data_IF_230079951835
#
_entry.id   IF_230079951835
#
_cell.length_a   1.000
_cell.length_b   1.000
_cell.length_c   1.000
_cell.angle_alpha   90.00
_cell.angle_beta   90.00
_cell.angle_gamma   90.00
#
_symmetry.space_group_name_H-M   'P 1'
#
loop_
_entity.id
_entity.type
_entity.pdbx_description
1 polymer ?
#
# COMPACT_ATOMS: atom_id res chain seq x y z
N UNK A 1 17.08 -36.52 21.81
CA UNK A 1 16.75 -35.06 22.17
C UNK A 1 17.46 -34.30 20.74
N UNK A 2 15.85 -33.50 20.42
CA UNK A 2 16.36 -32.07 19.05
C UNK A 2 16.91 -31.44 19.82
N UNK A 3 17.82 -31.16 19.14
CA UNK A 3 18.69 -30.06 19.57
C UNK A 3 18.57 -29.00 18.11
N UNK A 4 17.53 -28.20 18.58
CA UNK A 4 17.18 -26.68 17.91
C UNK A 4 18.27 -26.17 17.74
N UNK A 5 19.09 -25.68 16.39
CA UNK A 5 19.53 -24.35 16.23
C UNK A 5 19.27 -22.79 17.09
N UNK A 6 20.22 -22.69 17.49
CA UNK A 6 19.83 -21.14 17.97
C UNK A 6 19.52 -20.44 17.07
N UNK A 7 18.40 -19.55 17.36
CA UNK A 7 17.51 -18.36 16.69
C UNK A 7 18.23 -17.45 16.58
N UNK A 8 19.59 -17.28 17.04
CA UNK A 8 20.69 -16.57 16.56
C UNK A 8 21.01 -15.84 15.65
N UNK A 9 21.13 -16.64 15.11
CA UNK A 9 22.15 -16.46 13.12
C UNK A 9 20.73 -16.19 12.54
N UNK A 10 21.11 -14.96 11.37
CA UNK A 10 20.47 -14.92 10.50
C UNK A 10 20.18 -16.19 9.87
N UNK A 11 19.07 -16.52 8.82
CA UNK A 11 18.14 -17.54 8.61
C UNK A 11 17.25 -16.71 7.05
N UNK A 12 18.44 -17.34 6.08
CA UNK A 12 17.89 -16.92 5.11
C UNK A 12 16.61 -17.28 4.55
N UNK A 13 15.71 -16.42 3.73
CA UNK A 13 14.09 -16.61 3.64
C UNK A 13 13.81 -16.71 2.29
N UNK A 14 13.40 -17.56 1.79
CA UNK A 14 12.63 -17.95 -0.11
C UNK A 14 11.90 -18.31 0.42
N UNK A 15 10.52 -17.51 -0.40
CA UNK A 15 9.05 -17.84 0.03
C UNK A 15 8.59 -17.73 -1.44
N UNK A 16 8.17 -18.74 -2.58
CA UNK A 16 7.50 -18.52 -3.61
C UNK A 16 6.34 -19.21 -3.66
N UNK A 17 4.99 -17.91 -4.09
CA UNK A 17 3.59 -18.83 -3.88
C UNK A 17 3.17 -17.85 -4.73
N UNK A 18 2.07 -18.86 -5.25
CA UNK A 18 1.05 -18.30 -6.10
C UNK A 18 -0.60 -17.88 -5.54
N UNK A 19 -1.18 -16.83 -5.62
CA UNK A 19 -2.35 -16.39 -5.31
C UNK A 19 -3.26 -16.47 -6.59
N UNK A 20 -3.66 -17.64 -6.13
CA UNK A 20 -4.83 -18.21 -7.01
C UNK A 20 -5.91 -16.63 -7.21
N UNK A 21 -6.31 -16.24 -8.19
CA UNK A 21 -7.12 -15.67 -9.07
C UNK A 21 -8.75 -15.94 -8.85
N UNK A 22 -9.49 -15.18 -8.38
CA UNK A 22 -11.11 -15.39 -8.65
C UNK A 22 -11.82 -15.33 -9.83
N UNK A 23 -11.31 -14.09 -10.44
CA UNK A 23 -11.44 -13.83 -12.03
C UNK A 23 -10.59 -13.15 -12.99
N UNK A 24 -9.22 -13.34 -12.28
CA UNK A 24 -8.35 -12.93 -12.86
C UNK A 24 -7.49 -14.19 -13.38
N UNK A 25 -6.25 -13.74 -13.83
CA UNK A 25 -5.11 -15.07 -13.46
C UNK A 25 -4.12 -15.15 -12.33
N UNK A 26 -3.37 -16.17 -11.86
CA UNK A 26 -2.87 -16.35 -10.51
C UNK A 26 -2.18 -15.43 -10.48
N UNK A 27 -1.94 -14.44 -9.37
CA UNK A 27 -1.15 -13.73 -9.17
C UNK A 27 0.38 -14.68 -8.48
N UNK A 28 1.49 -13.98 -8.07
CA UNK A 28 2.58 -14.69 -7.83
C UNK A 28 3.22 -13.30 -7.03
N UNK A 29 3.63 -14.27 -5.60
CA UNK A 29 4.71 -13.52 -4.60
C UNK A 29 5.70 -14.72 -4.76
N UNK A 30 6.89 -13.86 -3.79
CA UNK A 30 8.30 -13.91 -4.04
C UNK A 30 8.59 -12.93 -2.83
N UNK A 31 8.92 -14.03 -1.36
CA UNK A 31 9.72 -12.99 -0.17
C UNK A 31 11.15 -13.85 -0.17
N UNK A 32 11.98 -12.43 -0.39
CA UNK A 32 13.42 -13.39 0.15
C UNK A 32 14.30 -12.54 0.82
N UNK A 33 15.16 -12.73 1.73
CA UNK A 33 15.95 -12.12 2.48
C UNK A 33 16.63 -12.78 3.46
N UNK A 34 16.55 -11.90 4.70
CA UNK A 34 17.45 -12.80 6.03
C UNK A 34 16.56 -12.05 7.17
N UNK A 35 16.38 -12.89 8.36
CA UNK A 35 15.75 -12.29 9.61
C UNK A 35 16.47 -13.18 10.52
N UNK A 36 16.80 -12.64 11.68
CA UNK A 36 17.70 -13.07 12.67
C UNK A 36 16.25 -13.13 13.77
N UNK A 37 15.67 -14.45 14.36
CA UNK A 37 14.87 -14.34 15.31
C UNK A 37 14.88 -13.97 16.14
N UNK A 38 15.54 -14.08 17.11
CA UNK A 38 16.57 -13.81 18.28
C UNK A 38 16.38 -12.10 18.85
N UNK A 39 17.11 -11.27 17.27
CA UNK A 39 16.80 -9.70 17.44
C UNK A 39 15.18 -9.34 16.68
N UNK A 40 15.06 -10.36 15.70
CA UNK A 40 13.95 -9.92 15.08
C UNK A 40 14.70 -9.01 13.89
N UNK A 41 15.52 -8.63 13.65
CA UNK A 41 16.00 -8.29 12.88
C UNK A 41 15.92 -8.33 11.55
N UNK A 42 15.65 -8.03 10.31
CA UNK A 42 15.43 -8.45 9.04
C UNK A 42 15.48 -7.93 8.32
N UNK A 43 16.27 -7.88 7.16
CA UNK A 43 16.43 -7.74 5.33
C UNK A 43 15.70 -8.18 4.42
N UNK A 44 14.22 -7.91 4.31
CA UNK A 44 13.11 -8.40 3.68
C UNK A 44 12.89 -8.09 1.88
N UNK A 45 12.78 -8.87 1.01
CA UNK A 45 12.59 -8.06 -0.30
C UNK A 45 11.08 -8.88 -0.75
N UNK A 46 9.68 -8.17 -0.61
CA UNK A 46 8.71 -8.99 -1.08
C UNK A 46 8.26 -8.14 -2.35
N UNK A 47 7.98 -9.15 -3.04
CA UNK A 47 7.12 -8.63 -3.85
C UNK A 47 6.09 -9.70 -4.57
N UNK A 48 4.68 -9.11 -4.95
CA UNK A 48 3.23 -9.28 -5.32
C UNK A 48 3.36 -8.86 -6.62
N UNK A 49 2.59 -9.87 -7.67
CA UNK A 49 2.61 -9.25 -9.02
C UNK A 49 1.38 -9.83 -9.55
N UNK A 50 0.34 -9.35 -9.56
CA UNK A 50 -0.69 -9.56 -10.94
C UNK A 50 -2.03 -10.23 -9.86
N UNK A 51 -2.20 -9.68 -8.67
CA UNK A 51 -2.72 -10.13 -7.77
C UNK A 51 -4.36 -9.54 -7.71
N UNK A 52 -5.18 -10.40 -7.35
CA UNK A 52 -6.41 -10.08 -7.84
C UNK A 52 -7.15 -9.09 -6.78
N UNK A 53 -7.08 -7.99 -6.70
CA UNK A 53 -8.28 -7.22 -5.38
C UNK A 53 -9.35 -8.08 -5.15
N UNK A 54 -10.05 -9.06 -6.01
CA UNK A 54 -11.15 -9.11 -5.01
C UNK A 54 -10.49 -10.20 -4.14
N UNK A 55 -9.91 -11.18 -4.55
CA UNK A 55 -9.07 -11.98 -3.94
C UNK A 55 -8.89 -11.49 -2.16
N UNK A 56 -8.12 -9.88 -2.39
CA UNK A 56 -7.37 -9.41 -0.92
C UNK A 56 -9.06 -8.41 -0.35
N UNK A 57 -9.71 -8.91 -1.24
CA UNK A 57 -11.06 -7.97 -0.12
C UNK A 57 -11.56 -8.62 1.30
N UNK A 58 -10.97 -9.38 2.01
CA UNK A 58 -11.31 -9.53 2.74
C UNK A 58 -10.11 -8.54 3.84
N UNK A 59 -8.69 -8.30 3.41
CA UNK A 59 -7.86 -7.55 4.17
C UNK A 59 -7.95 -6.25 3.54
N UNK A 60 -8.67 -5.54 2.57
CA UNK A 60 -8.78 -4.21 2.17
C UNK A 60 -10.04 -3.55 3.16
N UNK A 61 -10.92 -4.05 3.62
CA UNK A 61 -12.00 -3.86 4.30
C UNK A 61 -11.68 -1.92 4.87
N UNK A 62 -10.34 -1.65 5.23
CA UNK A 62 -10.13 -0.83 5.40
C UNK A 62 -9.94 0.51 4.25
N UNK A 63 -9.86 -0.12 3.27
CA UNK A 63 -9.10 0.60 2.34
C UNK A 63 -10.35 1.09 1.26
N UNK A 64 -11.17 0.12 1.70
CA UNK A 64 -12.62 0.38 0.42
C UNK A 64 -13.58 -0.19 1.16
N UNK A 65 -14.27 0.91 1.10
CA UNK A 65 -15.85 1.29 1.51
C UNK A 65 -16.58 1.46 0.68
N UNK A 66 -16.44 1.70 -0.52
CA UNK A 66 -17.45 1.03 -2.43
C UNK A 66 -17.32 -0.65 -2.58
N UNK A 67 -16.74 -1.04 -1.95
CA UNK A 67 -16.10 -2.58 -2.72
C UNK A 67 -15.22 -2.65 -4.05
N UNK A 68 -15.06 -3.60 -4.08
CA UNK A 68 -14.05 -3.83 -5.37
C UNK A 68 -14.87 -4.55 -6.68
N UNK A 69 -14.77 -3.76 -7.70
CA UNK A 69 -15.50 -4.85 -9.42
C UNK A 69 -14.67 -5.74 -9.49
N UNK A 70 -13.09 -5.33 -9.51
CA UNK A 70 -12.42 -5.98 -10.63
C UNK A 70 -10.93 -5.07 -10.38
N UNK A 71 -9.71 -5.40 -10.33
CA UNK A 71 -8.59 -4.73 -10.91
C UNK A 71 -7.58 -6.08 -10.43
N UNK A 72 -6.22 -5.67 -10.47
CA UNK A 72 -4.67 -6.08 -9.83
C UNK A 72 -4.12 -5.63 -9.49
N UNK A 73 -3.36 -6.03 -8.55
CA UNK A 73 -2.59 -5.07 -7.51
C UNK A 73 -1.24 -6.03 -7.84
N UNK A 74 -0.05 -4.89 -8.05
CA UNK A 74 1.45 -5.19 -7.57
C UNK A 74 2.04 -4.77 -6.81
N UNK A 75 3.12 -5.14 -5.72
CA UNK A 75 3.50 -4.44 -4.79
C UNK A 75 5.25 -4.69 -4.87
N UNK A 76 5.88 -4.21 -4.67
CA UNK A 76 7.64 -4.15 -4.37
C UNK A 76 7.34 -3.12 -3.01
N UNK A 77 8.20 -4.06 -1.95
CA UNK A 77 8.73 -3.66 -1.32
C UNK A 77 10.03 -4.05 -0.36
N UNK A 78 10.69 -3.53 -0.01
CA UNK A 78 12.00 -3.51 1.12
C UNK A 78 11.78 -3.42 2.09
N UNK A 79 11.61 -4.30 3.25
CA UNK A 79 11.41 -4.28 4.72
C UNK A 79 13.23 -4.24 5.29
N UNK A 80 13.69 -3.24 6.08
CA UNK A 80 14.70 -3.69 6.89
C UNK A 80 14.35 -3.11 8.65
N UNK A 81 14.33 -4.38 9.15
CA UNK A 81 14.55 -4.33 10.93
C UNK A 81 15.68 -4.11 11.84
N UNK A 82 15.62 -2.74 12.19
CA UNK A 82 16.89 -2.73 12.62
C UNK A 82 16.38 -2.53 14.46
N UNK A 83 17.17 -3.23 15.44
CA UNK A 83 16.30 -2.60 16.48
C UNK A 83 15.25 -2.41 17.02
N UNK A 84 14.65 -2.91 16.62
CA UNK A 84 12.57 -2.60 16.47
C UNK A 84 12.57 -1.62 15.40
N UNK A 85 13.32 -1.13 15.04
CA UNK A 85 12.67 0.12 14.06
C UNK A 85 12.70 -0.47 12.21
N UNK A 86 11.48 0.02 11.70
CA UNK A 86 10.92 -0.73 10.67
C UNK A 86 11.58 0.64 10.22
N UNK A 87 12.36 0.10 8.56
CA UNK A 87 11.66 1.16 7.29
C UNK A 87 11.30 0.51 6.28
N UNK A 88 10.14 0.42 5.55
CA UNK A 88 10.29 -0.39 4.33
C UNK A 88 9.50 0.62 3.16
N UNK A 89 10.53 1.29 2.80
CA UNK A 89 9.75 1.64 1.50
C UNK A 89 9.29 0.81 0.51
N UNK A 90 8.37 1.12 -0.42
CA UNK A 90 7.55 0.19 -1.40
C UNK A 90 7.20 1.20 -2.05
N UNK A 91 6.43 0.59 -3.45
CA UNK A 91 5.70 0.85 -4.34
C UNK A 91 4.41 -0.30 -4.55
N UNK A 92 3.21 0.56 -4.56
CA UNK A 92 1.74 -0.82 -5.25
C UNK A 92 1.58 0.14 -6.65
N UNK A 93 1.03 -0.91 -7.40
CA UNK A 93 0.23 0.16 -8.50
C UNK A 93 -0.85 -1.05 -8.30
N UNK A 94 -1.87 -0.37 -8.78
CA UNK A 94 -3.25 -0.78 -9.26
C UNK A 94 -3.21 -0.38 -10.65
N UNK A 95 -4.01 -2.02 -11.41
CA UNK A 95 -4.26 -1.73 -12.24
C UNK A 95 -5.64 -2.14 -12.83
N UNK A 96 -6.16 -1.56 -13.44
CA UNK A 96 -7.73 -1.98 -14.49
C UNK A 96 -8.46 -2.00 -13.24
N UNK A 97 -8.29 -0.94 -12.26
CA UNK A 97 -9.39 -0.90 -10.54
C UNK A 97 -10.94 -0.41 -11.43
N UNK A 98 -11.91 -1.31 -11.40
CA UNK A 98 -13.32 -0.93 -11.41
C UNK A 98 -13.94 -1.06 -9.38
N UNK A 99 -14.70 -0.31 -9.10
CA UNK A 99 -15.36 -0.39 -8.01
C UNK A 99 -16.81 -0.68 -8.08
N UNK A 100 -17.19 -0.93 -6.96
CA UNK A 100 -18.88 -1.49 -7.40
C UNK A 100 -20.21 -0.02 -6.87
N UNK A 101 -20.91 0.09 -7.50
CA UNK A 101 -21.86 1.67 -7.41
C UNK A 101 -21.91 1.87 -5.85
N UNK A 102 -21.62 0.29 -4.97
CA UNK A 102 -22.34 0.53 -3.47
C UNK A 102 -21.89 2.51 -2.53
N UNK A 103 -21.04 2.76 -3.11
CA UNK A 103 -20.69 4.05 -2.27
C UNK A 103 -21.70 5.07 -2.31
N UNK A 104 -22.58 5.57 -3.44
CA UNK A 104 -22.85 6.58 -3.80
C UNK A 104 -22.06 7.90 -4.20
N UNK A 105 -22.40 8.89 -4.65
CA UNK A 105 -21.73 10.45 -4.96
C UNK A 105 -20.45 10.39 -4.35
N UNK A 106 -20.58 10.00 -2.80
CA UNK A 106 -19.53 10.43 -1.95
C UNK A 106 -18.70 9.59 -1.23
N UNK A 107 -18.91 8.34 -1.85
CA UNK A 107 -17.61 7.36 -1.81
C UNK A 107 -16.39 7.39 -1.57
N UNK A 108 -15.56 6.96 -0.98
CA UNK A 108 -13.76 6.88 -0.69
C UNK A 108 -13.45 5.57 -1.45
N UNK A 109 -12.17 5.80 -1.98
CA UNK A 109 -11.18 4.33 -2.00
C UNK A 109 -10.04 4.91 -1.58
N UNK A 110 -9.76 4.49 -0.31
CA UNK A 110 -8.41 4.76 0.47
C UNK A 110 -8.27 6.41 1.01
N UNK A 111 -9.56 6.16 1.75
CA UNK A 111 -9.91 7.52 1.71
C UNK A 111 -9.80 8.72 0.84
N UNK A 112 -9.46 8.52 -0.55
CA UNK A 112 -9.32 9.72 -1.58
C UNK A 112 -11.04 9.39 -2.46
N UNK A 113 -12.00 10.61 -2.97
CA UNK A 113 -12.32 10.73 -3.46
C UNK A 113 -12.74 9.41 -4.82
N UNK A 114 -13.77 8.41 -4.97
CA UNK A 114 -13.79 7.31 -5.90
C UNK A 114 -13.94 8.04 -7.03
N UNK A 115 -14.54 9.12 -7.50
CA UNK A 115 -13.98 10.13 -9.23
C UNK A 115 -13.11 10.19 -9.18
N UNK A 116 -11.88 10.34 -8.55
CA UNK A 116 -10.16 11.10 -8.47
C UNK A 116 -9.90 9.25 -9.01
N UNK A 117 -10.18 8.58 -8.04
CA UNK A 117 -9.40 7.18 -8.38
C UNK A 117 -10.51 6.72 -9.86
N UNK A 118 -11.28 6.83 -10.29
CA UNK A 118 -12.07 6.36 -11.48
C UNK A 118 -11.10 7.15 -12.83
N UNK A 119 -11.44 8.19 -12.96
CA UNK A 119 -11.00 9.44 -13.25
C UNK A 119 -9.43 9.30 -13.60
N UNK A 120 -8.78 8.61 -12.49
CA UNK A 120 -7.38 8.73 -13.02
C UNK A 120 -7.38 6.91 -13.72
N UNK A 121 -7.48 6.06 -13.40
CA UNK A 121 -8.00 4.73 -14.12
C UNK A 121 -8.25 4.67 -15.28
N UNK A 122 -9.31 5.33 -15.65
CA UNK A 122 -9.95 5.60 -16.91
C UNK A 122 -8.97 6.77 -18.10
N UNK A 123 -8.00 7.50 -17.89
CA UNK A 123 -6.91 8.09 -18.08
C UNK A 123 -5.57 7.18 -18.31
N UNK A 124 -4.90 6.52 -17.52
CA UNK A 124 -3.80 5.58 -17.35
C UNK A 124 -3.71 3.76 -17.41
N UNK A 125 -5.16 3.68 -17.07
CA UNK A 125 -5.00 2.19 -16.77
C UNK A 125 -4.74 1.30 -15.41
N UNK A 126 -3.77 2.29 -14.52
CA UNK A 126 -3.13 2.11 -13.69
C UNK A 126 -2.79 3.52 -12.37
N UNK A 127 -2.76 2.93 -11.60
CA UNK A 127 -2.32 4.22 -10.06
C UNK A 127 -1.64 3.77 -10.02
N UNK A 128 0.09 4.34 -10.00
CA UNK A 128 1.17 3.98 -9.10
C UNK A 128 1.22 5.08 -7.63
N UNK A 129 1.24 4.18 -6.71
CA UNK A 129 1.61 4.63 -5.24
C UNK A 129 2.75 4.17 -4.48
N UNK A 130 3.75 5.37 -4.32
CA UNK A 130 4.61 5.65 -3.80
C UNK A 130 4.05 5.38 -1.79
N UNK A 131 5.13 4.59 -1.27
CA UNK A 131 4.96 4.40 0.18
C UNK A 131 5.70 4.55 1.09
N UNK A 132 6.36 4.89 1.73
CA UNK A 132 7.30 4.35 3.37
C UNK A 132 6.80 4.13 4.33
N UNK A 133 6.84 2.80 4.77
CA UNK A 133 6.32 2.46 6.27
C UNK A 133 7.88 2.87 7.21
N UNK A 134 7.12 3.75 8.10
CA UNK A 134 8.45 4.06 9.04
C UNK A 134 8.04 3.59 10.43
N UNK A 135 8.26 3.06 11.74
CA UNK A 135 8.06 2.66 12.68
C UNK A 135 8.51 1.99 14.02
N UNK A 136 8.19 2.16 14.99
CA UNK A 136 8.65 0.99 16.21
C UNK A 136 8.09 -0.05 16.19
N UNK A 137 8.67 -1.55 16.07
CA UNK A 137 7.60 -2.69 16.27
C UNK A 137 7.50 -2.55 17.66
N UNK A 138 8.47 -2.52 18.47
CA UNK A 138 8.17 -2.21 19.75
C UNK A 138 6.96 -1.71 20.59
N UNK A 139 6.15 -0.23 19.91
CA UNK A 139 5.57 0.86 20.10
C UNK A 139 4.28 0.17 20.29
N UNK A 140 3.24 -0.08 21.65
CA UNK A 140 2.14 -0.45 21.83
C UNK A 140 1.01 0.13 20.74
N UNK A 141 1.31 1.67 20.43
CA UNK A 141 0.55 2.51 19.86
C UNK A 141 0.54 2.79 18.00
N UNK A 142 1.56 1.66 17.45
CA UNK A 142 2.02 1.66 16.39
C UNK A 142 1.52 0.03 15.83
N UNK A 143 0.42 0.55 14.87
CA UNK A 143 -0.29 -0.61 14.37
C UNK A 143 0.27 -0.73 13.26
N UNK A 144 1.03 -1.62 12.68
CA UNK A 144 1.43 -1.95 11.04
C UNK A 144 0.66 -1.78 10.24
N UNK A 145 -0.50 -2.44 10.15
CA UNK A 145 -1.79 -2.52 9.29
C UNK A 145 -2.34 -0.88 9.40
N UNK A 146 -2.36 -0.13 10.24
CA UNK A 146 -2.95 1.05 10.57
C UNK A 146 -2.32 2.03 9.43
N UNK A 147 -1.00 2.38 10.05
CA UNK A 147 0.60 2.83 9.40
C UNK A 147 0.61 2.43 7.78
N UNK A 148 0.50 1.25 7.65
CA UNK A 148 0.46 0.89 6.14
C UNK A 148 -0.84 1.49 5.22
N UNK A 149 -2.36 1.40 5.85
CA UNK A 149 -3.73 1.72 5.13
C UNK A 149 -3.43 3.44 5.20
N UNK A 150 -2.86 4.35 6.01
CA UNK A 150 -2.74 5.50 6.09
C UNK A 150 -1.69 6.00 5.61
N UNK A 151 -0.66 4.98 4.99
CA UNK A 151 0.62 5.64 3.80
C UNK A 151 -0.18 5.28 2.16
N UNK A 152 -0.22 4.19 2.17
CA UNK A 152 -1.41 4.08 1.44
C UNK A 152 -2.07 5.00 0.80
N UNK A 153 -3.35 6.00 1.38
CA UNK A 153 -4.01 6.73 1.26
C UNK A 153 -3.51 7.97 0.83
N UNK A 154 -2.25 8.55 2.23
CA UNK A 154 -1.53 9.21 1.45
C UNK A 154 -1.36 9.31 0.04
N UNK A 155 -0.29 8.48 -0.39
CA UNK A 155 0.23 8.00 -1.67
C UNK A 155 -0.88 7.92 -2.66
N UNK A 156 -1.76 7.47 -2.49
CA UNK A 156 -2.77 7.65 -3.71
C UNK A 156 -2.85 9.16 -3.46
N UNK A 157 -3.48 9.71 -2.59
CA UNK A 157 -4.13 11.00 -2.53
C UNK A 157 -2.73 12.13 -3.56
N UNK A 158 -1.81 12.17 -2.77
CA UNK A 158 -0.50 12.47 -3.80
C UNK A 158 -0.16 11.60 -4.98
N UNK A 159 -0.42 10.72 -5.61
CA UNK A 159 -0.29 10.37 -7.27
C UNK A 159 -1.54 10.79 -7.40
N UNK A 160 -2.94 11.17 -7.45
CA UNK A 160 -4.09 11.58 -7.77
C UNK A 160 -3.75 13.21 -7.44
N UNK A 161 -2.79 13.96 -7.25
CA UNK A 161 -3.06 15.25 -7.11
C UNK A 161 -3.61 15.90 -5.97
N UNK A 162 -4.59 15.33 -4.94
CA UNK A 162 -5.30 15.55 -4.39
C UNK A 162 -4.95 16.02 -2.86
N UNK A 163 -3.43 16.28 -2.96
CA UNK A 163 -2.41 16.50 -1.08
C UNK A 163 -2.79 17.92 -1.12
N UNK A 164 -2.71 18.76 0.32
CA UNK A 164 -3.04 19.49 0.68
C UNK A 164 -2.05 20.75 0.66
N UNK A 165 -0.67 20.35 -0.33
CA UNK A 165 -0.42 21.34 -1.46
C UNK A 165 -1.61 22.56 -2.21
N UNK A 166 -2.57 21.03 -2.95
CA UNK A 166 -2.78 22.27 -3.77
C UNK A 166 -4.00 22.82 -3.34
N UNK A 167 -4.33 22.90 -2.18
CA UNK A 167 -5.00 24.13 -1.19
C UNK A 167 -4.33 25.55 -1.01
N UNK A 168 -2.72 24.83 -1.06
CA UNK A 168 -2.04 26.39 -0.80
C UNK A 168 -2.17 27.41 -2.43
N UNK A 169 -1.81 26.89 -3.08
CA UNK A 169 -1.86 27.15 -4.54
C UNK A 169 -3.04 27.84 -4.73
N UNK A 170 -4.37 27.59 -4.23
CA UNK A 170 -5.83 28.22 -4.65
C UNK A 170 -6.04 29.34 -3.31
N UNK A 171 -5.14 29.16 -2.31
CA UNK A 171 -5.00 30.60 -1.49
C UNK A 171 -4.07 31.72 -2.18
N UNK A 172 -3.01 31.17 -2.74
CA UNK A 172 -2.01 32.36 -3.23
C UNK A 172 -2.75 33.10 -4.66
N UNK A 173 -3.57 32.19 -5.34
CA UNK A 173 -4.30 32.86 -6.35
C UNK A 173 -5.31 33.74 -6.21
N UNK A 174 -6.15 33.79 -4.86
CA UNK A 174 -6.97 34.61 -4.23
C UNK A 174 -6.47 35.70 -3.72
N UNK A 175 -5.76 35.48 -3.15
CA UNK A 175 -4.90 37.39 -2.37
C UNK A 175 -4.69 37.59 -3.91
N UNK A 176 -3.65 37.30 -4.96
CA UNK A 176 -3.04 38.11 -5.66
C UNK A 176 -4.85 38.91 -6.62
N UNK A 177 -5.77 38.47 -6.60
CA UNK A 177 -6.91 38.91 -7.23
C UNK A 177 -7.37 39.79 -6.42
N UNK A 178 -6.84 40.20 -5.12
CA UNK A 178 -7.57 41.39 -3.95
C UNK A 178 -6.55 42.37 -3.58
N UNK A 179 -5.35 42.26 -4.13
CA UNK A 179 -4.46 43.20 -4.72
C UNK A 179 -3.50 43.94 -5.64
N UNK A 180 -3.88 43.41 -6.72
CA UNK A 180 -3.94 43.59 -7.81
C UNK A 180 -4.95 44.80 -8.54
N UNK A 181 -4.64 46.72 -8.08
CA UNK A 181 -4.33 47.55 -9.09
C UNK A 181 -3.80 47.89 -8.92
#
# INVERSE_FOLDING_TARGET
PFVLPALDKAIQIELEGLFKGTQQRDGTLNISGELTPTTRDAALHARFKGVDLIALQPYLVKVSETGIKRGTLDLDVRANVDNNKLHAPGQLTLIGLELNSGGGLLGTFAGVPRQAVLAAMSDKGRIDVKFTLDGRLDDPSFSLNESFATRIASGLAESLGVSVSGVVKGVEGVVKGLFGK
#
